data_IF_164439848872
#
_entry.id   IF_164439848872
#
_cell.length_a   1.000
_cell.length_b   1.000
_cell.length_c   1.000
_cell.angle_alpha   90.00
_cell.angle_beta   90.00
_cell.angle_gamma   90.00
#
_symmetry.space_group_name_H-M   'P 1'
#
loop_
_entity.id
_entity.type
_entity.pdbx_description
1 polymer ?
#
# COMPACT_ATOMS: atom_id res chain seq x y z
N UNK A 1 -18.43 44.89 18.34
CA UNK A 1 -16.96 45.21 17.77
C UNK A 1 -16.11 44.53 18.19
N UNK A 2 -15.34 44.12 19.17
CA UNK A 2 -14.23 43.34 19.99
C UNK A 2 -14.96 41.55 19.23
N UNK A 3 -15.96 40.91 19.84
CA UNK A 3 -15.80 39.72 19.26
C UNK A 3 -15.54 39.99 17.55
N UNK A 4 -16.42 40.91 16.67
CA UNK A 4 -16.44 40.77 15.55
C UNK A 4 -14.95 40.92 15.00
N UNK A 5 -13.98 41.22 15.60
CA UNK A 5 -12.45 41.83 15.36
C UNK A 5 -12.20 40.23 15.30
N UNK A 6 -12.17 39.57 16.46
CA UNK A 6 -11.86 38.29 16.56
C UNK A 6 -11.97 37.10 15.85
N UNK A 7 -13.16 36.91 15.37
CA UNK A 7 -13.82 36.25 14.04
C UNK A 7 -13.38 36.95 12.49
N UNK A 8 -13.00 37.86 12.71
CA UNK A 8 -12.10 38.36 11.00
C UNK A 8 -10.54 38.03 11.27
N UNK A 9 -10.40 37.92 12.57
CA UNK A 9 -8.72 37.24 12.60
C UNK A 9 -8.70 35.97 12.49
N UNK A 10 -9.72 35.18 12.84
CA UNK A 10 -9.82 33.81 13.02
C UNK A 10 -9.96 33.23 11.56
N UNK A 11 -10.91 34.07 10.49
CA UNK A 11 -10.98 33.78 9.21
C UNK A 11 -10.10 34.23 8.71
N UNK A 12 -8.87 35.18 9.01
CA UNK A 12 -8.12 35.32 8.44
C UNK A 12 -6.81 34.07 8.04
N UNK A 13 -6.73 33.82 9.86
CA UNK A 13 -5.48 32.98 9.86
C UNK A 13 -6.11 31.46 9.51
N UNK A 14 -7.31 31.41 9.45
CA UNK A 14 -7.56 29.72 8.89
C UNK A 14 -7.57 30.06 6.78
N UNK A 15 -7.73 30.88 6.62
CA UNK A 15 -7.49 30.92 4.96
C UNK A 15 -5.93 31.23 4.46
N UNK A 16 -5.17 31.54 6.04
CA UNK A 16 -3.57 31.68 5.22
C UNK A 16 -3.31 30.21 5.80
N UNK A 17 -3.69 29.18 6.94
CA UNK A 17 -3.48 27.83 6.88
C UNK A 17 -3.68 27.14 5.42
N UNK A 18 -4.66 27.10 5.16
CA UNK A 18 -5.29 26.58 4.11
C UNK A 18 -4.77 27.14 2.48
N UNK A 19 -3.85 27.76 2.35
CA UNK A 19 -3.46 28.87 1.09
C UNK A 19 -2.01 28.03 1.20
N UNK A 20 -1.64 27.92 2.39
CA UNK A 20 0.26 27.64 3.01
C UNK A 20 -0.17 26.06 2.65
N UNK A 21 -1.26 25.14 3.25
CA UNK A 21 -1.49 24.24 2.85
C UNK A 21 -1.21 23.63 1.27
N UNK A 22 -2.19 24.36 0.72
CA UNK A 22 -2.02 24.19 -0.33
C UNK A 22 -1.15 24.18 -1.32
N UNK A 23 -0.15 25.21 -0.63
CA UNK A 23 1.56 25.82 -1.23
C UNK A 23 2.34 24.16 -1.06
N UNK A 24 1.76 22.92 -0.19
CA UNK A 24 2.66 22.03 0.32
C UNK A 24 2.11 20.61 -0.27
N UNK A 25 0.92 21.17 -1.23
CA UNK A 25 0.39 19.66 -1.76
C UNK A 25 -1.20 18.92 -0.21
N UNK A 26 -1.38 19.93 0.75
CA UNK A 26 -1.76 19.42 1.68
C UNK A 26 -3.18 20.13 1.54
N UNK A 27 -4.54 18.95 1.96
CA UNK A 27 -6.07 19.28 1.57
C UNK A 27 -6.06 20.78 2.14
N UNK A 28 -6.02 21.74 1.65
CA UNK A 28 -6.72 23.01 2.26
C UNK A 28 -8.16 23.14 3.09
N UNK A 29 -9.21 22.51 2.58
CA UNK A 29 -10.01 22.47 3.42
C UNK A 29 -9.88 21.88 4.66
N UNK A 30 -9.55 20.93 4.94
CA UNK A 30 -9.32 19.99 5.68
C UNK A 30 -8.09 21.28 7.08
N UNK A 31 -7.00 21.55 6.49
CA UNK A 31 -6.34 22.78 7.06
C UNK A 31 -6.65 24.08 7.73
N UNK A 32 -8.17 24.23 6.83
CA UNK A 32 -8.82 25.35 7.04
C UNK A 32 -9.83 25.21 8.41
N UNK A 33 -10.37 23.95 8.74
CA UNK A 33 -11.17 23.57 9.34
C UNK A 33 -10.23 23.47 10.79
N UNK A 34 -9.20 22.92 10.96
CA UNK A 34 -8.21 22.89 11.78
C UNK A 34 -7.52 24.22 12.16
N UNK A 35 -7.84 25.02 11.45
CA UNK A 35 -6.89 26.62 11.43
C UNK A 35 -8.58 26.99 12.06
N UNK A 36 -9.48 26.97 11.86
CA UNK A 36 -10.96 27.22 12.65
C UNK A 36 -10.89 26.90 14.12
N UNK A 37 -10.52 26.09 14.53
CA UNK A 37 -10.61 25.20 15.63
C UNK A 37 -9.92 25.98 16.71
N UNK A 38 -7.60 25.46 15.73
CA UNK A 38 -7.02 25.77 16.78
C UNK A 38 -6.18 26.87 16.73
N UNK A 39 -7.19 28.09 15.80
CA UNK A 39 -6.12 29.07 15.42
C UNK A 39 -4.90 29.35 15.10
N UNK A 40 -4.29 30.12 15.48
CA UNK A 40 -2.98 30.54 15.46
C UNK A 40 -1.83 29.65 15.23
N UNK A 41 -2.25 28.40 16.02
CA UNK A 41 -1.14 27.11 16.32
C UNK A 41 -0.95 26.54 14.96
N UNK A 42 -2.25 26.65 13.78
CA UNK A 42 -1.93 25.85 12.78
C UNK A 42 -1.06 26.19 11.65
N UNK A 43 -0.68 27.20 11.81
CA UNK A 43 0.63 27.88 10.87
C UNK A 43 1.76 27.66 11.70
N UNK A 44 1.68 27.24 12.73
CA UNK A 44 2.61 26.65 13.62
C UNK A 44 3.06 25.29 13.67
N UNK A 45 1.76 24.88 13.47
CA UNK A 45 2.28 23.06 12.82
C UNK A 45 2.69 22.51 12.05
N UNK A 46 1.94 23.42 10.45
CA UNK A 46 2.62 23.80 9.69
C UNK A 46 4.05 23.82 9.46
N UNK A 47 5.08 24.44 10.25
CA UNK A 47 6.08 24.91 10.55
C UNK A 47 6.69 23.53 10.99
N UNK A 48 6.38 22.76 12.31
CA UNK A 48 6.75 21.98 12.66
C UNK A 48 6.85 20.70 11.85
N UNK A 49 5.46 20.24 10.94
CA UNK A 49 5.42 19.17 10.14
C UNK A 49 6.14 18.57 9.11
N UNK A 50 7.18 18.49 9.17
CA UNK A 50 7.47 17.52 8.00
C UNK A 50 6.43 17.58 6.77
N UNK A 51 6.80 18.20 5.22
CA UNK A 51 6.10 17.58 4.20
C UNK A 51 5.45 16.42 4.45
N UNK A 52 4.34 16.24 4.00
CA UNK A 52 3.33 15.49 4.15
C UNK A 52 3.73 14.71 3.04
N UNK A 53 4.74 13.68 2.59
CA UNK A 53 4.74 12.79 1.75
C UNK A 53 2.77 12.05 1.58
N UNK A 54 2.28 11.65 0.66
CA UNK A 54 0.96 11.28 0.34
C UNK A 54 0.66 10.29 1.21
N UNK A 55 -0.25 10.22 3.02
CA UNK A 55 -1.07 9.28 2.93
C UNK A 55 -2.26 10.00 3.30
N UNK A 56 -3.23 9.82 2.02
CA UNK A 56 -4.66 9.95 2.62
C UNK A 56 -5.10 8.81 2.97
N UNK A 57 -5.02 8.34 3.69
CA UNK A 57 -5.69 6.98 4.28
C UNK A 57 -6.95 7.45 4.91
N UNK A 58 -7.77 6.56 4.28
CA UNK A 58 -9.49 6.67 4.89
C UNK A 58 -10.20 7.73 4.67
N UNK A 59 -10.80 7.92 3.08
CA UNK A 59 -12.28 7.96 3.27
C UNK A 59 -13.24 6.87 2.12
N UNK A 60 -13.54 6.01 2.71
CA UNK A 60 -14.29 4.64 1.73
C UNK A 60 -15.54 5.54 1.43
N UNK A 61 -15.95 5.67 0.01
CA UNK A 61 -16.94 5.14 -0.49
C UNK A 61 -16.91 5.10 -1.74
N UNK A 62 -16.58 4.21 -2.53
CA UNK A 62 -16.99 3.59 -3.79
C UNK A 62 -17.45 4.15 -5.18
N UNK A 63 -16.95 3.85 -6.26
CA UNK A 63 -18.21 4.05 -7.71
C UNK A 63 -17.13 5.05 -8.73
N UNK A 64 -16.20 4.88 -9.16
CA UNK A 64 -16.27 4.54 -10.54
C UNK A 64 -15.48 3.58 -11.35
N UNK A 65 -15.36 2.76 -11.66
CA UNK A 65 -14.29 2.11 -12.67
C UNK A 65 -13.73 2.75 -13.62
N UNK A 66 -12.32 2.66 -13.62
CA UNK A 66 -11.66 2.67 -14.61
C UNK A 66 -9.95 3.26 -14.33
N UNK A 67 -9.38 2.00 -13.61
CA UNK A 67 -8.06 1.83 -13.91
C UNK A 67 -8.17 0.76 -12.62
N UNK A 68 -8.64 -0.63 -13.19
CA UNK A 68 -8.42 -2.18 -12.72
C UNK A 68 -6.63 -2.30 -13.00
N UNK A 69 -6.21 -3.29 -12.18
CA UNK A 69 -4.92 -4.00 -12.52
C UNK A 69 -4.05 -3.25 -11.71
N UNK A 70 -3.27 -2.81 -10.31
CA UNK A 70 -2.66 -3.99 -9.31
C UNK A 70 -2.61 -3.82 -7.94
N UNK A 71 -3.46 -3.79 -6.65
CA UNK A 71 -3.30 -4.09 -5.65
C UNK A 71 -3.20 -5.51 -5.28
N UNK A 72 -3.58 -6.51 -5.98
CA UNK A 72 -3.60 -8.44 -5.66
C UNK A 72 -1.78 -8.55 -5.52
N UNK A 73 -1.17 -8.19 -6.87
CA UNK A 73 0.30 -8.52 -6.63
C UNK A 73 0.88 -8.09 -6.03
N UNK A 74 1.31 -7.21 -5.44
CA UNK A 74 1.94 -6.76 -4.04
C UNK A 74 1.74 -7.11 -2.95
N UNK A 75 0.64 -7.48 -2.95
CA UNK A 75 0.05 -8.77 -1.58
C UNK A 75 0.31 -9.71 -1.63
N UNK A 76 -0.07 -10.49 -3.11
CA UNK A 76 0.24 -11.85 -3.17
C UNK A 76 1.82 -12.41 -3.13
N UNK A 77 2.87 -11.55 -3.69
CA UNK A 77 4.42 -10.88 -3.49
C UNK A 77 4.72 -11.05 -2.26
N UNK A 78 4.23 -10.06 -1.58
CA UNK A 78 4.40 -10.11 0.41
C UNK A 78 4.21 -11.54 1.01
N UNK A 79 3.07 -12.15 0.35
CA UNK A 79 2.56 -13.64 1.24
C UNK A 79 3.37 -14.49 0.51
N UNK A 80 3.74 -14.60 -0.67
CA UNK A 80 4.60 -15.84 -1.00
C UNK A 80 6.22 -15.71 -0.29
N UNK A 81 6.47 -14.72 -0.52
CA UNK A 81 7.83 -14.72 -0.54
C UNK A 81 8.58 -14.90 1.11
N UNK A 82 6.97 -15.09 1.91
CA UNK A 82 8.19 -14.73 3.31
C UNK A 82 8.01 -16.78 3.83
N UNK A 83 7.31 -17.26 2.65
CA UNK A 83 6.62 -18.82 2.85
C UNK A 83 7.65 -19.60 2.69
N UNK A 84 7.83 -20.66 3.32
CA UNK A 84 8.58 -21.68 3.19
C UNK A 84 7.57 -22.91 2.13
N UNK A 85 8.42 -23.41 0.87
CA UNK A 85 8.21 -24.06 0.03
C UNK A 85 8.80 -25.38 -0.46
N UNK A 86 7.96 -26.08 -0.84
CA UNK A 86 8.59 -27.47 -1.25
C UNK A 86 7.89 -28.00 -2.81
N UNK A 87 8.48 -28.56 -3.70
CA UNK A 87 8.40 -28.61 -4.60
C UNK A 87 8.74 -30.51 -4.78
N UNK A 88 8.05 -30.96 -5.95
CA UNK A 88 8.36 -31.96 -6.51
C UNK A 88 9.74 -31.87 -7.92
N UNK A 89 10.40 -32.85 -7.83
CA UNK A 89 11.09 -33.12 -8.57
C UNK A 89 10.74 -33.92 -9.79
N UNK A 90 11.54 -34.07 -10.93
CA UNK A 90 11.59 -34.71 -12.06
C UNK A 90 11.74 -36.07 -11.80
N UNK A 91 12.03 -36.65 -10.83
CA UNK A 91 11.89 -38.06 -10.38
C UNK A 91 10.98 -38.40 -8.55
N UNK A 92 9.90 -37.12 -8.60
CA UNK A 92 8.97 -36.99 -7.56
C UNK A 92 9.78 -36.86 -6.43
N UNK A 93 10.39 -36.51 -5.88
CA UNK A 93 11.19 -36.77 -4.92
C UNK A 93 10.27 -35.31 -4.09
N UNK A 94 10.30 -34.83 -3.40
CA UNK A 94 9.84 -33.55 -2.28
C UNK A 94 11.22 -33.12 -1.91
N UNK A 95 11.09 -31.79 -2.29
CA UNK A 95 12.58 -31.04 -2.01
C UNK A 95 12.44 -29.82 -1.22
N UNK A 96 13.11 -29.23 -0.58
CA UNK A 96 12.73 -27.96 0.40
C UNK A 96 13.08 -28.19 2.22
N UNK A 97 12.92 -27.32 2.72
CA UNK A 97 11.97 -25.99 1.78
C UNK A 97 12.72 -25.03 1.66
N UNK A 98 12.57 -24.07 0.06
CA UNK A 98 13.39 -23.40 -0.11
C UNK A 98 11.96 -22.06 0.03
N UNK A 99 12.72 -20.91 -0.29
CA UNK A 99 11.85 -19.71 -0.11
C UNK A 99 11.40 -19.42 -2.13
N UNK A 100 10.59 -18.59 -2.45
CA UNK A 100 9.94 -18.31 -2.99
C UNK A 100 10.94 -17.77 -4.50
N UNK A 101 11.72 -17.16 -4.14
CA UNK A 101 13.01 -16.80 -4.70
C UNK A 101 13.58 -17.90 -5.45
N UNK A 102 13.41 -19.07 -4.73
CA UNK A 102 14.32 -20.26 -4.87
C UNK A 102 13.62 -20.94 -6.03
N UNK A 103 12.20 -20.72 -6.24
CA UNK A 103 11.38 -21.34 -6.65
C UNK A 103 11.38 -20.71 -8.21
N UNK A 104 11.29 -19.31 -8.02
CA UNK A 104 11.48 -18.70 -9.57
C UNK A 104 13.22 -18.49 -10.01
N UNK A 105 13.50 -18.97 -9.52
CA UNK A 105 15.20 -19.54 -10.07
C UNK A 105 15.40 -20.45 -10.70
N UNK A 106 14.34 -21.42 -10.30
CA UNK A 106 14.37 -23.23 -10.59
C UNK A 106 13.50 -22.77 -11.53
N UNK A 107 12.51 -22.53 -12.13
CA UNK A 107 11.80 -22.20 -13.05
C UNK A 107 12.58 -21.68 -14.18
N UNK A 108 13.72 -20.52 -14.27
CA UNK A 108 14.31 -19.93 -15.19
C UNK A 108 15.09 -20.93 -15.49
N UNK A 109 15.99 -21.95 -14.42
CA UNK A 109 16.45 -23.28 -15.02
C UNK A 109 15.85 -23.85 -15.24
N UNK A 110 14.79 -24.52 -16.08
CA UNK A 110 13.89 -25.28 -16.77
C UNK A 110 13.77 -26.23 -15.32
N UNK A 111 14.09 -26.37 -13.83
CA UNK A 111 14.13 -27.61 -13.17
C UNK A 111 12.51 -27.69 -12.64
N UNK A 112 12.07 -26.77 -12.74
CA UNK A 112 10.78 -27.08 -12.55
C UNK A 112 9.76 -26.79 -13.70
N UNK A 113 8.53 -26.80 -13.74
CA UNK A 113 8.11 -26.83 -15.17
C UNK A 113 6.19 -26.44 -14.67
N UNK A 114 5.60 -26.27 -15.05
CA UNK A 114 3.88 -25.40 -15.09
C UNK A 114 3.25 -26.46 -14.45
N UNK A 115 3.38 -27.70 -14.72
CA UNK A 115 2.98 -28.63 -14.36
C UNK A 115 3.50 -29.22 -12.79
N UNK A 116 4.73 -29.12 -12.30
CA UNK A 116 5.48 -29.50 -10.92
C UNK A 116 4.30 -28.67 -9.96
N UNK A 117 4.40 -30.05 -9.60
CA UNK A 117 3.62 -29.61 -8.14
C UNK A 117 4.56 -28.65 -6.59
N UNK A 118 3.74 -28.32 -6.14
CA UNK A 118 4.15 -26.97 -4.91
C UNK A 118 3.16 -27.24 -3.76
N UNK A 119 4.09 -26.86 -2.54
CA UNK A 119 3.02 -26.86 -1.66
C UNK A 119 3.80 -25.62 -0.18
N UNK A 120 3.27 -25.06 0.17
CA UNK A 120 3.50 -24.25 1.36
C UNK A 120 2.59 -24.92 2.55
N UNK A 121 3.34 -24.23 3.66
CA UNK A 121 2.22 -24.49 5.12
C UNK A 121 1.13 -23.47 5.05
N UNK A 122 -0.01 -24.35 5.54
CA UNK A 122 -1.18 -23.78 5.28
C UNK A 122 -1.86 -24.31 3.83
N UNK A 123 -1.27 -24.58 2.89
CA UNK A 123 -2.07 -25.02 2.19
C UNK A 123 -2.90 -27.01 2.11
N UNK A 124 -4.12 -26.89 1.54
CA UNK A 124 -4.56 -28.77 1.91
C UNK A 124 -4.48 -29.20 1.14
N UNK A 125 -3.68 -29.11 -0.05
CA UNK A 125 -2.62 -29.96 -0.72
C UNK A 125 -2.07 -29.61 -1.17
N UNK A 126 -1.22 -30.18 -1.65
CA UNK A 126 -0.12 -30.29 -3.11
C UNK A 126 -0.85 -28.92 -4.51
N UNK A 127 -0.78 -28.21 -5.16
CA UNK A 127 -0.91 -27.75 -5.99
C UNK A 127 0.05 -27.52 -7.28
N UNK A 128 -0.07 -27.83 -8.45
CA UNK A 128 0.51 -27.61 -9.44
C UNK A 128 1.06 -25.94 -9.33
N UNK A 129 2.07 -25.04 -9.99
CA UNK A 129 2.93 -24.18 -9.58
C UNK A 129 2.14 -23.19 -10.82
N UNK A 130 1.62 -23.44 -11.69
CA UNK A 130 0.75 -22.52 -12.80
C UNK A 130 -0.48 -22.25 -12.01
N UNK A 131 -1.29 -23.53 -10.87
CA UNK A 131 -2.52 -22.76 -9.84
C UNK A 131 -2.38 -21.94 -8.59
N UNK A 132 -1.23 -21.58 -8.86
CA UNK A 132 -0.73 -20.21 -7.79
C UNK A 132 -0.88 -19.10 -8.13
N UNK A 133 -2.36 -18.26 -7.90
CA UNK A 133 -2.27 -16.94 -8.17
C UNK A 133 -0.94 -16.44 -7.90
N UNK A 134 -1.20 -15.75 -8.84
CA UNK A 134 0.21 -14.42 -9.61
C UNK A 134 1.57 -15.09 -9.28
N UNK A 135 1.62 -15.90 -9.16
CA UNK A 135 3.20 -16.99 -9.92
C UNK A 135 3.80 -16.48 -11.04
N UNK A 136 2.99 -16.92 -12.00
CA UNK A 136 3.54 -16.73 -13.64
C UNK A 136 3.38 -15.15 -13.99
N UNK A 137 2.77 -14.04 -13.26
CA UNK A 137 2.86 -13.25 -13.46
C UNK A 137 3.89 -12.40 -12.37
N UNK A 138 4.85 -13.27 -11.17
CA UNK A 138 5.88 -12.82 -10.47
C UNK A 138 6.62 -13.30 -10.65
N UNK A 139 6.87 -13.78 -12.27
CA UNK A 139 7.97 -14.91 -13.00
C UNK A 139 8.68 -13.35 -13.83
#
# INVERSE_FOLDING_TARGET
MRMLISLLLLLFFAFLSAYIAKQRGRDPVAWFMIGILLGVFSPLLLLILKPLTEQEGERETEENEDLKLAPQKEFLEIGYAQKEWFYLDKSRQQQGPVYFSALKLLWVEEKITPATYVWSEGMDQWKRIQELPGFVEAL
#
